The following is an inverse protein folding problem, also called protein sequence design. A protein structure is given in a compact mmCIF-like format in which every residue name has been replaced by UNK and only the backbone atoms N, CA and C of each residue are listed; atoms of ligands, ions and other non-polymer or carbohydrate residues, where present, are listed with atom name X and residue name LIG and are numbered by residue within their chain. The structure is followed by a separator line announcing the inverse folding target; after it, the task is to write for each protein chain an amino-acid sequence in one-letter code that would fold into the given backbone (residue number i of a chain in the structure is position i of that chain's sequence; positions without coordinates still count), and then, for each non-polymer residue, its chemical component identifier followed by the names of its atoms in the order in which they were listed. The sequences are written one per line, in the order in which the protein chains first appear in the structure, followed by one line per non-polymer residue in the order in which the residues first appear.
data_IF_266635311809
#
_entry.id   IF_266635311809
#
_cell.length_a   1.000
_cell.length_b   1.000
_cell.length_c   1.000
_cell.angle_alpha   90.00
_cell.angle_beta   90.00
_cell.angle_gamma   90.00
#
_symmetry.space_group_name_H-M   'P 1'
#
loop_
_entity.id
_entity.type
_entity.pdbx_description
1 polymer ?
#
# COMPACT_ATOMS: atom_id res chain seq x y z
N UNK A 1 11.24 3.59 -7.29
CA UNK A 1 11.03 4.28 -8.29
C UNK A 1 11.45 5.56 -8.53
N UNK A 2 11.86 6.06 -9.80
CA UNK A 2 12.80 7.53 -10.23
C UNK A 2 11.83 7.83 -11.27
N UNK A 3 11.82 9.47 -10.38
CA UNK A 3 10.77 10.52 -11.53
C UNK A 3 11.93 11.27 -11.71
N UNK A 4 12.00 11.78 -13.13
CA UNK A 4 12.78 13.58 -13.12
C UNK A 4 11.67 14.44 -14.24
N UNK A 5 11.43 15.85 -13.68
CA UNK A 5 10.85 16.52 -13.94
C UNK A 5 11.03 18.17 -14.04
N UNK A 6 10.53 19.02 -15.17
CA UNK A 6 11.02 20.51 -14.80
C UNK A 6 9.68 21.34 -13.87
N UNK A 7 9.11 20.61 -13.13
CA UNK A 7 7.88 21.07 -12.61
C UNK A 7 8.56 20.22 -10.94
N UNK A 8 8.53 21.28 -9.58
CA UNK A 8 8.72 20.93 -8.47
C UNK A 8 7.63 20.26 -8.33
N UNK A 9 7.73 18.98 -7.94
CA UNK A 9 6.91 17.86 -7.63
C UNK A 9 7.35 17.23 -5.96
N UNK A 10 8.46 17.63 -5.73
CA UNK A 10 8.95 17.33 -4.28
C UNK A 10 8.10 18.05 -2.96
N UNK A 11 7.94 17.06 -2.28
CA UNK A 11 7.00 17.24 -1.10
C UNK A 11 5.61 17.60 -1.54
N UNK A 12 5.04 17.53 -2.35
CA UNK A 12 3.91 17.59 -2.95
C UNK A 12 2.81 16.25 -3.10
N UNK A 13 1.99 16.29 -2.72
CA UNK A 13 1.26 15.06 -2.68
C UNK A 13 1.14 14.90 -4.13
N UNK A 14 0.87 13.79 -4.74
CA UNK A 14 0.49 13.01 -6.02
C UNK A 14 -0.23 12.22 -5.71
N UNK A 15 -1.66 12.06 -6.07
CA UNK A 15 -2.65 10.87 -5.66
C UNK A 15 -2.65 10.08 -7.05
N UNK A 16 -2.00 11.10 -8.16
CA UNK A 16 -2.76 9.92 -9.76
C UNK A 16 -2.22 8.11 -9.55
N UNK A 17 -3.02 7.40 -10.35
CA UNK A 17 -2.23 6.53 -9.98
C UNK A 17 -1.88 6.22 -11.77
N UNK A 18 -0.60 6.00 -11.37
CA UNK A 18 0.58 5.60 -12.38
C UNK A 18 -0.35 3.63 -13.11
N UNK A 19 0.27 3.08 -12.57
CA UNK A 19 0.37 1.83 -12.98
C UNK A 19 -0.58 1.00 -11.80
N UNK A 20 -1.61 -0.08 -12.80
CA UNK A 20 -2.34 -1.16 -12.14
C UNK A 20 -2.41 -2.22 -12.79
N UNK A 21 -1.75 -3.16 -11.76
CA UNK A 21 -1.70 -4.80 -11.78
C UNK A 21 -2.23 -5.30 -11.34
N UNK A 22 -3.49 -6.25 -11.32
CA UNK A 22 -3.82 -7.40 -11.09
C UNK A 22 -3.86 -8.52 -11.50
N UNK A 23 -4.25 -9.47 -10.19
CA UNK A 23 -4.35 -11.43 -10.84
C UNK A 23 -5.64 -11.40 -11.50
N UNK A 24 -6.04 -11.91 -12.64
CA UNK A 24 -7.26 -12.20 -13.30
C UNK A 24 -8.06 -13.83 -12.92
N UNK A 25 -7.23 -14.28 -11.91
CA UNK A 25 -7.99 -15.49 -11.40
C UNK A 25 -9.12 -14.89 -9.89
N UNK A 26 -9.87 -15.96 -9.62
CA UNK A 26 -10.98 -15.79 -9.15
C UNK A 26 -10.15 -15.80 -7.62
N UNK A 27 -10.84 -14.87 -6.52
CA UNK A 27 -10.23 -14.75 -5.25
C UNK A 27 -10.28 -16.01 -4.53
N UNK A 28 -10.15 -16.72 -3.64
CA UNK A 28 -10.74 -17.78 -2.83
C UNK A 28 -11.65 -16.74 -2.05
N UNK A 29 -13.05 -17.18 -1.25
CA UNK A 29 -13.77 -16.88 -0.35
C UNK A 29 -13.69 -15.37 -0.56
N UNK A 30 -14.58 -14.71 -1.74
CA UNK A 30 -14.17 -13.39 -2.24
C UNK A 30 -14.80 -12.53 -0.63
N UNK A 31 -15.94 -12.36 -0.23
CA UNK A 31 -15.95 -11.53 1.35
C UNK A 31 -15.03 -11.33 2.31
N UNK A 32 -14.44 -12.89 2.49
CA UNK A 32 -13.61 -12.79 3.43
C UNK A 32 -11.91 -12.48 3.12
N UNK A 33 -11.79 -12.30 1.64
CA UNK A 33 -10.61 -12.08 0.90
C UNK A 33 -10.77 -10.70 0.84
N UNK A 34 -11.42 -9.83 0.34
CA UNK A 34 -11.92 -8.19 0.59
C UNK A 34 -12.15 -7.71 2.04
N UNK A 35 -12.57 -8.66 2.89
CA UNK A 35 -12.45 -7.62 4.07
C UNK A 35 -10.99 -7.99 4.66
N UNK A 36 -10.13 -8.92 4.51
CA UNK A 36 -8.63 -9.43 5.01
C UNK A 36 -7.70 -8.19 4.20
N UNK A 37 -8.09 -8.06 2.95
CA UNK A 37 -7.41 -6.89 2.17
C UNK A 37 -7.28 -5.75 3.12
N UNK A 38 -8.72 -5.11 2.94
CA UNK A 38 -8.57 -3.73 3.30
C UNK A 38 -7.86 -3.59 4.83
N UNK A 39 -8.27 -4.69 5.93
CA UNK A 39 -7.72 -4.74 6.76
C UNK A 39 -5.97 -4.49 6.81
N UNK A 40 -5.38 -5.16 5.62
CA UNK A 40 -4.05 -5.76 5.78
C UNK A 40 -3.53 -3.90 5.23
N UNK A 41 -4.39 -3.12 4.11
CA UNK A 41 -4.03 -2.00 3.55
C UNK A 41 -4.01 -0.86 4.03
N UNK A 42 -5.25 -0.65 5.12
CA UNK A 42 -4.91 -0.03 6.47
C UNK A 42 -3.80 0.19 7.12
N UNK A 43 -3.59 -1.17 7.75
CA UNK A 43 -2.70 -1.31 8.78
C UNK A 43 -1.00 -0.84 8.13
N UNK A 44 -0.82 -1.70 6.95
CA UNK A 44 0.59 -0.76 5.94
C UNK A 44 0.65 0.63 5.76
N UNK A 45 -0.78 1.22 5.76
CA UNK A 45 -0.61 2.22 5.37
C UNK A 45 0.25 3.23 6.32
N UNK A 46 -0.47 2.84 7.43
CA UNK A 46 -0.50 3.48 9.09
C UNK A 46 0.99 3.17 9.58
N UNK A 47 1.38 2.11 9.46
CA UNK A 47 2.46 2.03 9.77
C UNK A 47 3.79 2.25 8.88
N UNK A 48 3.24 2.52 7.34
CA UNK A 48 3.90 2.81 6.15
C UNK A 48 4.97 4.14 6.44
N UNK A 49 3.59 4.80 7.13
CA UNK A 49 3.59 6.43 7.03
C UNK A 49 4.21 6.95 8.24
N UNK A 50 4.35 5.96 9.50
CA UNK A 50 5.01 5.99 10.60
C UNK A 50 6.59 5.77 10.21
N UNK A 51 6.72 4.49 9.80
CA UNK A 51 7.95 4.00 9.80
C UNK A 51 9.27 4.89 8.77
N UNK A 52 10.18 5.05 9.77
CA UNK A 52 11.61 5.97 9.28
C UNK A 52 11.88 5.03 8.16
N UNK A 53 11.58 3.77 7.74
CA UNK A 53 12.24 3.33 6.37
C UNK A 53 11.30 3.52 5.24
N UNK A 54 10.32 4.36 5.25
CA UNK A 54 8.97 4.46 4.54
C UNK A 54 8.67 3.17 4.00
N UNK A 55 8.75 1.99 4.74
CA UNK A 55 7.72 1.30 4.08
C UNK A 55 7.09 0.31 5.30
N UNK A 56 6.31 -0.43 5.09
CA UNK A 56 5.81 -1.65 5.52
C UNK A 56 5.09 -2.88 5.25
N UNK A 57 5.41 -4.10 5.91
CA UNK A 57 4.93 -5.55 5.85
C UNK A 57 4.37 -6.08 6.48
N UNK A 58 3.05 -6.88 5.91
CA UNK A 58 1.81 -7.31 6.61
C UNK A 58 1.33 -8.56 6.10
N UNK A 59 1.01 -9.19 7.00
CA UNK A 59 0.31 -10.66 6.83
C UNK A 59 -0.98 -11.19 7.74
N UNK A 60 -1.91 -11.26 6.78
CA UNK A 60 -2.97 -11.60 7.38
C UNK A 60 -3.29 -13.51 7.68
N UNK A 61 -3.75 -14.19 7.75
CA UNK A 61 -4.70 -15.37 7.54
C UNK A 61 -6.08 -15.54 7.16
N UNK A 62 -6.11 -16.37 5.87
CA UNK A 62 -7.59 -16.33 5.13
C UNK A 62 -7.91 -17.52 5.34
N UNK A 63 -7.62 -18.32 5.66
CA UNK A 63 -7.84 -19.96 6.65
C UNK A 63 -7.01 -20.55 7.10
N UNK A 64 -6.60 -21.70 6.83
CA UNK A 64 -5.78 -22.59 7.72
C UNK A 64 -4.63 -22.86 6.87
N UNK A 65 -4.54 -22.39 5.50
CA UNK A 65 -3.51 -22.71 4.90
C UNK A 65 -3.31 -21.74 3.71
N UNK A 66 -4.10 -21.08 3.76
CA UNK A 66 -3.81 -19.29 2.97
C UNK A 66 -3.38 -18.50 3.61
N UNK A 67 -2.80 -17.72 3.20
CA UNK A 67 -2.12 -16.54 4.02
C UNK A 67 -2.18 -15.50 2.86
N UNK A 68 -2.90 -14.04 2.82
CA UNK A 68 -2.57 -13.44 2.72
C UNK A 68 -1.22 -12.17 2.57
N UNK A 69 -0.34 -11.44 1.93
CA UNK A 69 0.65 -10.89 2.11
C UNK A 69 0.57 -9.42 1.41
N UNK A 70 1.21 -8.50 2.43
CA UNK A 70 0.92 -7.36 1.92
C UNK A 70 2.07 -5.96 2.25
N UNK A 71 2.56 -5.48 0.96
CA UNK A 71 3.36 -4.91 1.27
C UNK A 71 3.50 -3.00 0.90
N UNK A 72 3.40 -1.88 1.47
CA UNK A 72 3.64 -0.59 1.22
C UNK A 72 4.67 -0.05 1.19
N UNK A 73 5.08 1.02 -0.09
CA UNK A 73 6.02 1.72 0.29
C UNK A 73 5.87 2.99 0.20
N UNK A 74 6.12 4.18 0.53
CA UNK A 74 5.53 5.39 0.76
C UNK A 74 7.11 6.54 0.08
N UNK A 75 7.03 7.59 -0.60
CA UNK A 75 7.82 7.84 -1.50
C UNK A 75 8.39 8.99 -0.51
N UNK A 76 9.55 8.50 -0.16
CA UNK A 76 10.94 9.26 0.91
C UNK A 76 10.63 10.85 0.90
N UNK A 77 10.04 11.72 0.21
CA UNK A 77 10.08 13.19 -0.50
C UNK A 77 8.69 13.60 0.46
N UNK A 78 7.73 12.81 0.97
CA UNK A 78 6.36 13.27 1.75
C UNK A 78 6.54 13.50 3.11
N UNK A 79 6.01 14.36 3.53
CA UNK A 79 6.02 14.18 5.28
C UNK A 79 4.80 12.73 5.29
N UNK A 80 5.12 12.76 7.15
CA UNK A 80 4.33 11.90 7.15
C UNK A 80 2.70 12.24 7.42
N UNK A 81 2.47 13.04 7.34
CA UNK A 81 0.91 13.48 7.54
C UNK A 81 0.05 13.28 6.26
N UNK A 82 1.19 12.75 4.62
CA UNK A 82 0.95 12.94 3.34
C UNK A 82 0.81 11.26 3.25
N UNK A 83 1.36 10.18 4.13
CA UNK A 83 1.62 9.51 3.54
C UNK A 83 0.44 8.44 3.81
N UNK A 84 -0.42 8.64 4.77
CA UNK A 84 -1.33 8.45 5.34
C UNK A 84 -2.89 7.96 4.48
N UNK A 85 -2.91 8.20 3.23
CA UNK A 85 -3.84 7.54 2.59
C UNK A 85 -3.97 6.27 2.34
N UNK A 86 -5.10 5.95 2.12
CA UNK A 86 -5.79 4.65 2.44
C UNK A 86 -7.04 4.44 1.36
#
# INVERSE_FOLDING_TARGET
MTRYSRENFLTRPDDNVLILIWDDRAAPQPDIYNEKVQEVAQNLSVSAGASKERYALGRTSLSSTEKLDGYQECTRNLSSSIALIV
#
